data_IF_141445946401
#
_entry.id   IF_141445946401
#
_cell.length_a   1.000
_cell.length_b   1.000
_cell.length_c   1.000
_cell.angle_alpha   90.00
_cell.angle_beta   90.00
_cell.angle_gamma   90.00
#
_symmetry.space_group_name_H-M   'P 1'
#
loop_
_entity.id
_entity.type
_entity.pdbx_description
1 polymer ?
#
# COMPACT_ATOMS: atom_id res chain seq x y z
N UNK A 1 9.51 12.76 -9.98
CA UNK A 1 8.32 12.16 -8.91
C UNK A 1 9.37 10.62 -8.54
N UNK A 2 9.51 10.40 -7.12
CA UNK A 2 10.42 9.04 -6.66
C UNK A 2 8.92 7.68 -7.39
N UNK A 3 9.07 6.70 -7.92
CA UNK A 3 8.53 5.41 -7.65
C UNK A 3 8.89 4.62 -6.85
N UNK A 4 8.24 4.14 -5.67
CA UNK A 4 8.45 3.42 -4.67
C UNK A 4 8.05 1.68 -5.17
N UNK A 5 8.93 0.94 -4.41
CA UNK A 5 8.74 -0.43 -4.53
C UNK A 5 7.85 -1.31 -3.41
N UNK A 6 6.80 -2.01 -3.15
CA UNK A 6 6.25 -2.65 -1.77
C UNK A 6 7.30 -4.10 -2.11
N UNK A 7 8.11 -3.86 -0.84
CA UNK A 7 9.18 -5.47 -0.81
C UNK A 7 8.40 -6.38 -0.22
N UNK A 8 6.68 -6.69 0.02
CA UNK A 8 5.88 -7.62 -0.07
C UNK A 8 5.84 -8.74 -0.95
N UNK A 9 5.81 -7.90 -2.44
CA UNK A 9 5.89 -7.81 -3.58
C UNK A 9 6.86 -9.33 -4.01
N UNK A 10 8.44 -8.89 -2.75
CA UNK A 10 9.75 -9.59 -3.19
C UNK A 10 9.85 -10.69 -1.85
N UNK A 11 8.91 -10.94 -0.93
CA UNK A 11 9.06 -11.52 0.34
C UNK A 11 9.41 -13.49 -0.44
N UNK A 12 9.38 -13.87 -1.34
CA UNK A 12 9.73 -15.20 -1.91
C UNK A 12 10.94 -15.13 -2.47
N UNK A 13 11.95 -13.65 -2.69
CA UNK A 13 13.05 -13.85 -3.28
C UNK A 13 14.28 -13.35 -2.60
N UNK A 14 14.25 -14.31 -0.88
CA UNK A 14 15.73 -13.78 -0.30
C UNK A 14 17.02 -14.47 -1.28
N UNK A 15 18.15 -13.85 -0.21
CA UNK A 15 17.50 -12.81 0.74
C UNK A 15 17.57 -11.45 0.14
N UNK A 16 17.47 -10.26 1.29
CA UNK A 16 16.82 -9.24 0.69
C UNK A 16 18.12 -8.31 0.13
N UNK A 17 19.30 -8.43 0.89
CA UNK A 17 20.88 -7.87 -0.20
C UNK A 17 20.29 -7.96 -1.33
N UNK A 18 20.32 -9.41 -2.30
CA UNK A 18 19.87 -9.28 -3.19
C UNK A 18 18.70 -8.88 -3.89
N UNK A 19 17.46 -8.54 -3.08
CA UNK A 19 16.34 -7.98 -3.61
C UNK A 19 16.53 -6.78 -4.19
N UNK A 20 17.25 -5.93 -2.87
CA UNK A 20 17.30 -4.15 -3.00
C UNK A 20 18.30 -3.64 -4.18
N UNK A 21 19.52 -4.62 -3.97
CA UNK A 21 20.05 -4.45 -5.23
C UNK A 21 19.77 -4.65 -7.14
N UNK A 22 18.92 -5.73 -6.85
CA UNK A 22 17.76 -5.91 -7.96
C UNK A 22 16.87 -4.47 -8.38
N UNK A 23 16.59 -3.90 -7.27
CA UNK A 23 15.35 -2.98 -6.84
C UNK A 23 16.60 -1.26 -7.46
N UNK A 24 17.51 -1.57 -6.99
CA UNK A 24 18.54 -0.28 -7.32
C UNK A 24 18.76 -0.42 -8.90
N UNK A 25 19.31 -1.51 -9.27
CA UNK A 25 19.72 -1.83 -10.76
C UNK A 25 18.70 -1.37 -11.79
N UNK A 26 17.61 -1.80 -10.99
CA UNK A 26 16.10 -1.50 -12.00
C UNK A 26 15.83 0.36 -12.08
N UNK A 27 16.46 0.91 -11.24
CA UNK A 27 15.98 2.44 -11.06
C UNK A 27 15.14 2.88 -10.02
N UNK A 28 14.90 1.84 -9.00
CA UNK A 28 13.99 2.66 -7.82
C UNK A 28 15.13 3.18 -6.93
N UNK A 29 14.27 4.39 -6.72
CA UNK A 29 14.77 4.97 -5.22
C UNK A 29 13.97 5.01 -4.06
N UNK A 30 13.24 4.24 -3.67
CA UNK A 30 12.28 4.12 -2.41
C UNK A 30 11.41 2.76 -2.41
N UNK A 31 11.26 2.43 -1.55
CA UNK A 31 10.67 1.19 -1.44
C UNK A 31 9.63 1.42 -0.06
N UNK A 32 8.67 0.55 0.09
CA UNK A 32 7.77 0.99 1.36
C UNK A 32 8.01 -0.71 1.72
N UNK A 33 8.32 -0.79 3.07
CA UNK A 33 8.55 -1.55 3.89
C UNK A 33 7.04 -2.51 4.71
N UNK A 34 7.13 -3.85 4.78
CA UNK A 34 6.38 -4.48 5.60
C UNK A 34 6.92 -5.31 6.96
N UNK A 35 6.18 -6.16 7.65
CA UNK A 35 6.70 -6.88 9.06
C UNK A 35 7.68 -8.21 8.73
N UNK A 36 7.45 -8.35 6.88
CA UNK A 36 8.53 -9.41 6.78
C UNK A 36 10.43 -8.56 7.29
N UNK A 37 10.14 -7.37 6.72
CA UNK A 37 11.56 -6.30 6.88
C UNK A 37 11.87 -5.89 8.55
N UNK A 38 10.77 -6.02 9.38
CA UNK A 38 11.36 -5.44 10.59
C UNK A 38 11.79 -6.21 11.47
N UNK A 39 12.66 -7.34 11.67
CA UNK A 39 13.08 -8.02 12.53
C UNK A 39 14.72 -7.31 13.20
N UNK A 40 15.58 -6.91 12.05
CA UNK A 40 16.68 -6.08 12.68
C UNK A 40 16.38 -4.68 11.87
N UNK A 41 15.62 -3.56 12.31
CA UNK A 41 15.92 -2.37 11.63
C UNK A 41 17.08 -1.68 11.10
N UNK A 42 17.58 -2.36 11.91
CA UNK A 42 19.29 -1.65 11.68
C UNK A 42 20.14 -2.18 11.02
N UNK A 43 20.07 -3.47 10.83
CA UNK A 43 20.64 -4.31 10.11
C UNK A 43 20.20 -3.60 8.18
N UNK A 44 18.81 -3.60 8.25
CA UNK A 44 18.39 -3.75 7.26
C UNK A 44 18.11 -1.97 6.86
N UNK A 45 18.00 -1.37 7.58
CA UNK A 45 18.75 0.16 7.10
C UNK A 45 20.18 0.14 6.60
N UNK A 46 20.92 -0.23 6.87
CA UNK A 46 22.07 -0.22 6.40
C UNK A 46 22.36 -0.87 5.19
N UNK A 47 21.77 -1.92 4.64
CA UNK A 47 21.45 -2.66 3.78
C UNK A 47 21.03 -1.60 2.61
N UNK A 48 19.64 -0.74 2.85
CA UNK A 48 19.11 0.14 1.89
C UNK A 48 20.11 1.47 1.83
N UNK A 49 20.83 1.70 2.63
CA UNK A 49 21.89 2.87 2.62
C UNK A 49 23.08 2.27 1.52
N UNK A 50 23.57 1.32 1.35
CA UNK A 50 24.53 0.61 0.72
C UNK A 50 23.89 0.53 -0.83
N UNK A 51 22.62 0.60 -0.75
CA UNK A 51 21.71 0.47 -2.44
C UNK A 51 21.68 1.78 -2.78
N UNK A 52 21.20 3.05 -1.87
CA UNK A 52 21.01 4.15 -2.15
C UNK A 52 19.38 4.48 -2.20
N UNK A 53 18.71 3.41 -1.22
CA UNK A 53 17.17 3.28 -1.39
C UNK A 53 16.78 3.97 0.25
N UNK A 54 15.78 4.85 -0.12
CA UNK A 54 14.62 4.80 0.94
C UNK A 54 13.53 4.49 1.68
N UNK A 55 12.85 4.45 2.34
CA UNK A 55 12.27 3.84 3.01
C UNK A 55 10.93 4.82 3.62
N UNK A 56 10.50 5.47 2.98
CA UNK A 56 9.73 6.90 2.73
C UNK A 56 8.20 6.23 3.97
N UNK A 57 7.68 4.97 3.21
CA UNK A 57 6.29 4.85 3.73
C UNK A 57 6.63 2.79 4.15
N UNK A 58 5.65 2.59 4.73
CA UNK A 58 6.03 1.30 5.79
C UNK A 58 4.30 0.73 6.28
N UNK A 59 4.26 -0.13 5.77
CA UNK A 59 3.31 -1.09 6.57
C UNK A 59 3.13 -1.71 8.16
N UNK A 60 2.45 -1.16 8.98
CA UNK A 60 1.92 -1.76 10.19
C UNK A 60 1.03 -2.13 10.40
N UNK A 61 0.73 -3.80 11.09
CA UNK A 61 -0.79 -3.84 11.61
C UNK A 61 -1.01 -3.07 12.87
N UNK A 62 -2.60 -3.03 12.78
CA UNK A 62 -3.26 -2.54 13.86
C UNK A 62 -2.82 -2.99 15.10
N UNK A 63 -3.04 -4.25 14.92
CA UNK A 63 -2.28 -5.00 16.67
C UNK A 63 -1.33 -4.26 17.32
N UNK A 64 0.27 -4.67 16.71
CA UNK A 64 1.31 -3.50 17.10
C UNK A 64 1.35 -1.80 17.08
N UNK A 65 0.15 -1.16 16.33
CA UNK A 65 -0.08 0.03 16.88
C UNK A 65 -0.61 0.62 18.26
N UNK A 66 -1.47 -0.25 18.64
CA UNK A 66 -2.54 -0.88 19.50
C UNK A 66 -1.85 -1.48 20.76
N UNK A 67 -1.13 -2.40 20.82
CA UNK A 67 -0.39 -2.75 22.10
C UNK A 67 1.17 -2.91 21.94
N UNK A 68 1.91 -2.40 20.86
CA UNK A 68 3.33 -2.31 21.13
C UNK A 68 3.88 -0.89 20.10
N UNK A 69 3.51 0.09 20.04
CA UNK A 69 3.60 1.73 19.85
C UNK A 69 5.13 2.00 19.05
N UNK A 70 5.21 1.71 21.10
CA UNK A 70 6.66 2.24 21.12
C UNK A 70 7.83 1.43 20.13
N UNK A 71 7.52 0.32 19.92
CA UNK A 71 8.32 -1.02 18.47
C UNK A 71 7.93 -0.39 17.40
N UNK A 72 6.96 -0.10 17.01
CA UNK A 72 6.65 0.21 15.81
C UNK A 72 7.46 1.83 15.60
N UNK A 73 7.21 2.79 16.37
CA UNK A 73 8.01 3.98 16.32
C UNK A 73 9.39 3.67 15.84
N UNK A 74 10.05 2.95 16.72
CA UNK A 74 11.16 2.68 16.88
C UNK A 74 12.12 2.22 15.67
N UNK A 75 11.41 1.04 15.07
CA UNK A 75 10.95 0.75 13.77
C UNK A 75 11.15 1.48 12.70
N UNK A 76 9.81 2.33 12.95
CA UNK A 76 9.66 3.33 11.70
C UNK A 76 10.84 4.63 11.50
N UNK A 77 11.45 4.74 13.12
CA UNK A 77 12.34 6.39 12.63
C UNK A 77 13.83 5.68 12.44
N UNK A 78 14.06 4.50 12.68
CA UNK A 78 15.38 3.49 12.38
C UNK A 78 15.34 3.31 10.82
N UNK A 79 14.39 3.14 10.18
CA UNK A 79 13.93 2.95 8.95
C UNK A 79 13.73 4.00 7.75
N UNK A 80 13.47 4.99 8.80
CA UNK A 80 13.27 6.66 8.08
C UNK A 80 11.68 6.70 7.49
N UNK A 81 10.93 6.04 8.01
CA UNK A 81 9.72 6.23 7.22
C UNK A 81 8.85 7.55 8.11
N UNK A 82 7.80 8.06 7.28
CA UNK A 82 7.20 9.23 7.18
C UNK A 82 5.73 8.87 7.23
N UNK A 83 5.24 7.44 6.29
CA UNK A 83 3.78 7.58 6.47
C UNK A 83 4.16 6.29 6.83
N UNK A 84 3.26 5.86 7.91
CA UNK A 84 2.68 4.71 8.64
C UNK A 84 1.27 4.34 7.99
N UNK A 85 1.47 3.22 6.71
CA UNK A 85 0.04 2.43 5.99
C UNK A 85 0.00 1.26 7.07
N UNK A 86 -1.83 1.09 8.02
CA UNK A 86 -2.19 0.21 8.33
C UNK A 86 -3.15 -0.61 7.09
N UNK A 87 -2.56 -1.89 7.10
CA UNK A 87 -2.40 -2.87 5.16
C UNK A 87 -3.98 -3.50 5.18
N UNK A 88 -4.09 -4.58 6.57
CA UNK A 88 -5.08 -5.50 6.67
C UNK A 88 -5.63 -5.56 8.13
N UNK A 89 -7.03 -6.26 7.75
CA UNK A 89 -7.49 -6.43 8.97
C UNK A 89 -8.01 -8.15 8.34
N UNK A 90 -7.70 -8.70 9.74
CA UNK A 90 -7.88 -10.35 9.09
C UNK A 90 -9.33 -10.60 9.20
N UNK A 91 -9.72 -11.70 8.26
CA UNK A 91 -11.23 -12.48 7.82
C UNK A 91 -12.26 -12.88 9.33
N UNK A 92 -10.96 -13.17 10.22
CA UNK A 92 -12.01 -13.44 11.45
C UNK A 92 -12.45 -12.12 12.27
N UNK A 93 -12.10 -11.34 11.97
CA UNK A 93 -12.04 -9.70 12.88
C UNK A 93 -12.46 -8.86 12.13
N UNK A 94 -13.15 -9.06 10.72
CA UNK A 94 -13.79 -8.50 9.82
C UNK A 94 -15.28 -8.10 10.85
N UNK A 95 -15.92 -7.08 11.05
CA UNK A 95 -17.26 -6.77 11.28
C UNK A 95 -18.59 -7.32 9.86
N UNK A 96 -19.58 -7.76 9.92
CA UNK A 96 -20.53 -8.20 9.48
C UNK A 96 -21.41 -6.73 8.91
N UNK A 97 -21.51 -5.91 9.50
CA UNK A 97 -22.40 -4.98 9.12
C UNK A 97 -21.76 -3.15 8.97
N UNK A 98 -22.60 -2.18 8.83
CA UNK A 98 -22.20 -1.04 9.01
C UNK A 98 -21.94 -0.37 10.04
N UNK A 99 -22.25 -0.69 11.46
CA UNK A 99 -21.92 0.07 12.29
C UNK A 99 -20.65 -0.90 13.19
N UNK A 100 -20.55 -2.19 12.47
CA UNK A 100 -19.23 -2.76 12.61
C UNK A 100 -18.08 -1.91 12.68
N UNK A 101 -18.14 -1.89 11.16
CA UNK A 101 -17.07 -1.23 10.72
C UNK A 101 -17.05 0.31 10.37
N UNK A 102 -17.67 0.56 10.82
CA UNK A 102 -18.01 2.39 11.78
C UNK A 102 -17.06 2.47 12.81
N UNK A 103 -17.52 1.35 13.57
CA UNK A 103 -16.22 1.38 14.70
C UNK A 103 -14.99 0.96 14.99
N UNK A 104 -14.38 0.14 13.62
CA UNK A 104 -13.08 0.00 13.35
C UNK A 104 -12.69 1.47 12.99
N UNK A 105 -13.23 2.06 12.15
CA UNK A 105 -13.12 3.24 11.66
C UNK A 105 -12.69 3.82 12.91
N UNK A 106 -13.06 4.31 14.42
CA UNK A 106 -12.64 4.78 15.28
C UNK A 106 -12.03 4.18 15.86
N UNK A 107 -11.08 2.87 16.00
CA UNK A 107 -10.13 2.47 16.29
C UNK A 107 -8.73 3.09 15.52
N UNK A 108 -9.08 3.10 14.26
CA UNK A 108 -7.67 3.45 13.14
C UNK A 108 -7.93 5.03 13.57
N UNK A 109 -8.49 5.63 13.59
CA UNK A 109 -8.45 7.09 14.16
C UNK A 109 -7.78 7.33 15.54
N UNK A 110 -8.44 6.39 16.40
CA UNK A 110 -7.20 6.64 17.83
C UNK A 110 -5.90 6.15 17.72
N UNK A 111 -5.65 5.27 16.83
CA UNK A 111 -4.34 4.25 16.59
C UNK A 111 -3.73 5.63 15.68
N UNK A 112 -4.28 5.86 14.88
CA UNK A 112 -3.71 7.34 13.64
C UNK A 112 -3.19 8.93 14.40
N UNK A 113 -4.25 8.91 15.51
CA UNK A 113 -4.05 10.18 16.43
C UNK A 113 -2.30 10.08 17.03
N UNK A 114 -1.78 8.58 17.69
CA UNK A 114 -0.99 8.17 18.43
C UNK A 114 -0.04 8.11 17.31
N UNK A 115 -0.45 8.38 16.39
CA UNK A 115 1.18 7.78 15.30
C UNK A 115 0.96 9.67 14.50
N UNK A 116 -0.08 10.11 14.33
CA UNK A 116 0.51 11.75 13.90
C UNK A 116 1.26 12.61 15.15
N UNK A 117 0.79 12.08 16.59
CA UNK A 117 1.40 12.58 18.25
C UNK A 117 2.73 12.52 17.93
N UNK A 118 3.20 11.44 17.07
CA UNK A 118 4.59 10.78 17.57
C UNK A 118 5.33 11.46 15.81
N UNK A 119 4.65 12.77 15.12
CA UNK A 119 5.24 12.54 13.99
C UNK A 119 5.41 12.19 12.73
N UNK A 120 4.79 11.44 12.27
CA UNK A 120 4.31 10.77 11.40
C UNK A 120 3.17 10.68 10.71
N UNK A 121 3.03 10.82 9.46
CA UNK A 121 1.46 10.41 8.71
C UNK A 121 1.17 8.91 8.72
N UNK A 122 -0.29 9.14 8.47
CA UNK A 122 -1.23 7.53 8.52
C UNK A 122 -1.92 7.36 7.68
N UNK A 123 -2.05 6.04 7.15
CA UNK A 123 -3.34 5.70 6.36
C UNK A 123 -3.81 4.47 6.57
N UNK A 124 -5.08 4.18 6.07
CA UNK A 124 -5.32 2.75 5.79
C UNK A 124 -5.21 2.59 4.27
N UNK A 125 -4.89 1.29 3.93
CA UNK A 125 -4.42 0.59 2.66
C UNK A 125 -5.21 -0.47 2.55
N UNK A 126 -6.24 -0.57 1.60
CA UNK A 126 -7.59 -1.26 0.74
C UNK A 126 -7.22 -2.46 0.53
N UNK A 127 -8.17 -3.70 0.45
CA UNK A 127 -7.85 -5.00 0.06
C UNK A 127 -9.46 -4.57 -0.96
N UNK A 128 -9.71 -5.62 -1.48
CA UNK A 128 -11.36 -6.21 -2.46
C UNK A 128 -12.23 -5.90 -1.17
N UNK A 129 -12.26 -6.61 0.06
CA UNK A 129 -13.32 -6.59 0.90
C UNK A 129 -13.85 -5.51 1.48
N UNK A 130 -13.14 -4.06 1.35
CA UNK A 130 -13.92 -2.95 1.87
C UNK A 130 -14.98 -2.49 0.91
N UNK A 131 -14.86 -2.56 -0.26
CA UNK A 131 -15.77 -2.94 -1.51
C UNK A 131 -17.00 -3.39 -1.73
N UNK A 132 -16.85 -4.91 -1.40
CA UNK A 132 -17.91 -5.45 -1.53
C UNK A 132 -19.27 -4.31 -0.35
N UNK A 133 -20.87 -5.07 -1.06
CA UNK A 133 -21.76 -4.44 -0.24
C UNK A 133 -21.94 -4.77 0.90
N UNK A 134 -22.42 -4.33 2.17
CA UNK A 134 -22.78 -4.52 2.96
C UNK A 134 -24.36 -4.91 3.14
N UNK A 135 -25.07 -5.56 3.81
CA UNK A 135 -26.31 -5.72 3.44
C UNK A 135 -27.39 -3.99 3.89
N UNK A 136 -27.19 -3.33 4.54
CA UNK A 136 -27.34 -1.70 4.18
C UNK A 136 -27.13 -1.39 2.65
N UNK A 137 -26.56 -1.80 2.05
CA UNK A 137 -26.24 -1.36 0.73
C UNK A 137 -24.71 -0.46 0.58
N UNK A 138 -24.31 -0.12 2.07
CA UNK A 138 -22.57 0.48 1.88
C UNK A 138 -21.69 -0.19 1.82
N UNK A 139 -20.97 0.27 1.71
CA UNK A 139 -19.70 -0.31 1.47
C UNK A 139 -18.52 -0.14 2.82
N UNK A 140 -17.80 -0.86 3.60
CA UNK A 140 -16.79 -1.24 4.33
C UNK A 140 -15.82 -0.05 4.29
N UNK A 141 -15.42 0.56 3.31
CA UNK A 141 -14.46 1.52 3.04
C UNK A 141 -14.94 2.84 3.57
N UNK A 142 -16.40 3.22 3.09
CA UNK A 142 -16.89 4.21 3.23
C UNK A 142 -17.55 4.16 4.90
N UNK A 143 -17.88 3.34 5.52
CA UNK A 143 -18.34 3.58 6.98
C UNK A 143 -16.78 3.17 7.81
N UNK A 144 -15.87 3.00 7.09
CA UNK A 144 -14.44 3.43 8.28
C UNK A 144 -14.32 4.67 8.04
N UNK A 145 -14.24 5.57 6.63
CA UNK A 145 -14.44 6.82 6.41
C UNK A 145 -15.11 7.51 7.63
N UNK A 146 -16.68 7.29 7.69
CA UNK A 146 -17.16 7.61 8.31
C UNK A 146 -17.17 7.28 9.86
N UNK A 147 -16.31 6.47 10.44
CA UNK A 147 -15.95 5.93 11.69
C UNK A 147 -14.58 7.52 11.74
N UNK A 148 -13.39 7.56 11.01
CA UNK A 148 -12.31 7.79 10.96
C UNK A 148 -12.62 9.05 9.90
N UNK A 149 -12.63 10.39 10.23
CA UNK A 149 -12.61 11.99 9.39
C UNK A 149 -11.56 12.49 9.19
N UNK A 150 -10.66 11.82 9.63
CA UNK A 150 -8.90 12.74 9.48
C UNK A 150 -7.84 11.22 8.74
N UNK A 151 -8.69 9.72 8.48
CA UNK A 151 -7.83 9.27 8.00
C UNK A 151 -7.12 9.18 6.53
N UNK A 152 -6.12 9.36 6.85
CA UNK A 152 -5.08 9.29 4.97
C UNK A 152 -5.44 8.18 4.37
N UNK A 153 -5.61 7.88 3.25
CA UNK A 153 -5.63 6.69 2.72
C UNK A 153 -4.64 6.82 1.59
N UNK A 154 -4.59 5.34 1.98
CA UNK A 154 -3.12 4.81 0.31
C UNK A 154 -3.62 3.74 0.15
N UNK A 155 -4.73 4.49 -1.14
CA UNK A 155 -5.02 3.81 -1.90
C UNK A 155 -4.80 2.37 -2.77
N UNK A 156 -4.91 1.71 -2.82
CA UNK A 156 -4.82 0.55 -4.06
C UNK A 156 -5.92 0.48 -4.70
N UNK A 157 -5.44 0.62 -6.23
CA UNK A 157 -6.52 0.75 -6.98
C UNK A 157 -6.86 -0.34 -7.49
N UNK A 158 -5.95 -1.41 -7.65
CA UNK A 158 -6.48 -2.77 -8.28
C UNK A 158 -7.23 -3.70 -7.56
N UNK A 159 -7.19 -3.76 -6.39
CA UNK A 159 -7.87 -4.37 -5.39
C UNK A 159 -9.27 -3.00 -5.11
N UNK A 160 -9.51 -1.83 -5.26
CA UNK A 160 -10.96 -1.70 -5.69
C UNK A 160 -11.55 -2.05 -6.41
N UNK A 161 -10.84 -2.07 -8.08
CA UNK A 161 -11.53 -2.99 -9.06
C UNK A 161 -11.65 -4.28 -8.93
N UNK A 162 -10.79 -5.38 -7.97
CA UNK A 162 -10.91 -6.88 -7.73
C UNK A 162 -12.44 -6.68 -7.12
N UNK A 163 -12.71 -5.41 -6.52
CA UNK A 163 -14.01 -5.66 -5.27
C UNK A 163 -14.73 -4.75 -5.96
N UNK A 164 -15.09 -4.87 -7.63
CA UNK A 164 -16.22 -4.07 -7.88
C UNK A 164 -16.60 -2.68 -8.42
N UNK A 165 -15.31 -2.24 -7.74
CA UNK A 165 -15.87 -0.19 -7.52
C UNK A 165 -14.89 0.38 -8.61
N UNK A 166 -15.42 1.58 -8.65
CA UNK A 166 -14.76 2.35 -10.16
C UNK A 166 -13.79 3.02 -9.43
N UNK A 167 -12.47 2.94 -9.67
CA UNK A 167 -11.19 3.44 -8.89
C UNK A 167 -11.35 5.47 -9.29
N UNK A 168 -11.60 5.77 -10.61
CA UNK A 168 -12.38 7.07 -10.53
C UNK A 168 -13.35 7.71 -10.12
N UNK A 169 -14.31 6.95 -9.54
CA UNK A 169 -15.97 7.55 -8.83
C UNK A 169 -14.76 7.83 -7.40
N UNK A 170 -13.94 7.08 -6.86
CA UNK A 170 -13.37 6.43 -5.39
C UNK A 170 -12.72 8.07 -5.42
N UNK A 171 -11.42 8.18 -6.45
CA UNK A 171 -10.76 9.30 -6.22
C UNK A 171 -11.44 10.57 -6.26
N UNK A 172 -12.58 10.54 -7.13
CA UNK A 172 -13.61 11.87 -7.10
C UNK A 172 -14.32 12.00 -5.41
N UNK A 173 -14.71 11.09 -5.15
CA UNK A 173 -15.39 11.21 -3.74
C UNK A 173 -14.24 11.11 -2.38
N UNK A 174 -13.56 10.94 -2.86
CA UNK A 174 -12.22 10.54 -1.35
C UNK A 174 -10.78 11.11 -1.77
N UNK A 175 -10.74 11.67 -3.09
CA UNK A 175 -9.72 12.26 -3.41
C UNK A 175 -8.40 13.10 -2.37
N UNK A 176 -9.00 13.83 -1.71
CA UNK A 176 -8.47 14.79 -0.47
C UNK A 176 -7.73 14.06 0.58
N UNK A 177 -8.18 12.73 0.87
CA UNK A 177 -7.67 11.40 1.74
C UNK A 177 -6.22 10.92 1.42
N UNK A 178 -6.58 10.49 -0.30
CA UNK A 178 -5.58 10.03 -0.81
C UNK A 178 -4.46 10.20 -0.76
N UNK A 179 -3.20 9.60 0.07
CA UNK A 179 -1.28 10.67 0.80
C UNK A 179 -0.88 9.12 -0.10
N UNK A 180 -1.18 8.11 -0.62
CA UNK A 180 -0.36 6.87 -1.18
C UNK A 180 -1.31 6.47 -1.96
N UNK A 181 -0.75 5.68 -2.87
CA UNK A 181 -1.19 5.12 -4.21
C UNK A 181 -0.16 4.12 -4.25
N UNK A 182 -1.07 2.74 -4.15
CA UNK A 182 -0.64 1.52 -4.81
C UNK A 182 -0.53 0.96 -6.48
N UNK A 183 0.20 0.88 -6.85
CA UNK A 183 0.30 0.84 -8.68
C UNK A 183 0.45 -0.64 -8.96
N UNK A 184 -0.56 -1.68 -8.92
CA UNK A 184 -0.64 -3.57 -9.41
C UNK A 184 -1.89 -3.28 -10.26
N UNK A 185 -1.23 -4.16 -11.66
CA UNK A 185 -1.75 -3.99 -12.57
C UNK A 185 -2.88 -5.91 -12.45
N UNK A 186 -4.13 -5.79 -13.62
CA UNK A 186 -4.55 -6.83 -13.01
C UNK A 186 -4.52 -7.87 -14.70
N UNK A 187 -4.30 -9.01 -14.85
CA UNK A 187 -4.36 -9.83 -15.53
C UNK A 187 -5.56 -9.86 -16.71
N UNK A 188 -5.05 -10.25 -17.69
CA UNK A 188 -6.29 -10.13 -18.76
C UNK A 188 -7.07 -11.53 -18.33
N UNK A 189 -8.20 -12.00 -18.19
CA UNK A 189 -8.98 -13.18 -18.30
C UNK A 189 -8.06 -14.53 -18.79
N UNK A 190 -7.60 -15.48 -18.25
CA UNK A 190 -7.17 -16.43 -18.58
C UNK A 190 -5.50 -16.08 -18.12
N UNK A 191 -5.01 -15.09 -18.47
CA UNK A 191 -3.33 -14.80 -18.07
C UNK A 191 -3.27 -14.53 -16.66
N UNK A 192 -2.01 -14.70 -16.70
CA UNK A 192 -1.38 -14.80 -14.89
C UNK A 192 -1.84 -15.48 -13.87
N UNK A 193 -2.09 -17.04 -14.11
CA UNK A 193 -2.68 -17.46 -13.17
C UNK A 193 -1.59 -18.35 -12.37
N UNK A 194 -0.37 -18.22 -12.59
CA UNK A 194 0.35 -18.89 -11.52
C UNK A 194 1.13 -17.62 -10.92
N UNK A 195 0.68 -15.93 -10.98
CA UNK A 195 0.65 -15.51 -10.42
C UNK A 195 -0.46 -14.52 -10.03
N UNK A 196 -1.57 -15.65 -9.80
CA UNK A 196 -3.09 -15.45 -8.86
C UNK A 196 -3.67 -14.39 -9.30
N UNK A 197 -3.16 -14.29 -10.85
CA UNK A 197 -4.32 -13.12 -11.98
C UNK A 197 -3.56 -11.82 -11.86
N UNK A 198 -2.39 -11.56 -11.26
CA UNK A 198 -1.79 -9.94 -11.42
C UNK A 198 -0.55 -9.78 -12.52
N UNK A 199 -0.55 -8.70 -12.64
CA UNK A 199 0.39 -8.68 -13.97
C UNK A 199 1.50 -7.66 -13.87
N UNK A 200 2.69 -7.52 -14.43
CA UNK A 200 3.29 -6.39 -14.31
C UNK A 200 2.77 -5.30 -14.94
N UNK A 201 3.23 -3.92 -14.01
CA UNK A 201 2.17 -2.46 -14.46
C UNK A 201 2.23 -2.23 -15.54
N UNK A 202 1.15 -1.83 -16.93
CA UNK A 202 1.01 -1.58 -18.00
C UNK A 202 1.14 -2.77 -18.88
N UNK A 203 1.08 -4.08 -18.58
CA UNK A 203 0.87 -5.35 -19.30
C UNK A 203 -0.37 -6.16 -18.76
N UNK A 204 -1.13 -5.61 -17.52
CA UNK A 204 -2.16 -6.09 -17.80
C UNK A 204 -3.48 -5.31 -18.35
N UNK A 205 -4.45 -5.02 -17.56
CA UNK A 205 -6.12 -4.51 -17.94
C UNK A 205 -5.71 -2.99 -17.31
N UNK A 206 -5.21 -2.14 -16.58
CA UNK A 206 -5.85 -1.04 -15.18
C UNK A 206 -5.29 0.25 -16.45
N UNK A 207 -6.21 0.87 -16.43
CA UNK A 207 -5.66 2.50 -17.05
C UNK A 207 -5.06 3.02 -16.58
N UNK A 208 -3.51 2.84 -16.30
CA UNK A 208 -2.93 3.11 -14.84
C UNK A 208 -2.07 4.83 -15.69
N UNK A 209 -1.96 4.85 -17.39
CA UNK A 209 -1.89 6.54 -17.59
C UNK A 209 -3.08 7.37 -16.98
N UNK A 210 -4.40 7.40 -16.75
CA UNK A 210 -5.74 7.58 -17.09
C UNK A 210 -5.38 8.03 -15.22
N UNK A 211 -5.46 6.81 -14.41
CA UNK A 211 -5.50 6.74 -13.03
C UNK A 211 -4.00 8.11 -12.33
N UNK A 212 -3.29 7.84 -12.71
CA UNK A 212 -1.88 8.92 -12.38
C UNK A 212 -2.09 9.77 -12.90
N UNK A 213 -3.23 10.43 -14.03
CA UNK A 213 -3.41 11.53 -13.56
C UNK A 213 -4.14 12.17 -13.25
N UNK A 214 -5.67 11.10 -12.74
CA UNK A 214 -6.37 11.35 -11.86
C UNK A 214 -6.03 11.74 -10.92
N UNK A 215 -5.01 10.91 -10.05
CA UNK A 215 -4.41 10.93 -8.74
C UNK A 215 -3.07 11.97 -8.36
N UNK A 216 -2.22 12.35 -9.57
CA UNK A 216 -1.92 14.13 -9.62
C UNK A 216 -2.59 15.03 -9.79
N UNK A 217 -4.11 15.15 -10.25
CA UNK A 217 -4.89 16.17 -10.90
C UNK A 217 -5.56 16.42 -9.21
N UNK A 218 -5.79 15.07 -8.61
CA UNK A 218 -7.05 15.00 -7.41
C UNK A 218 -7.14 14.93 -6.38
N UNK A 219 -6.05 14.54 -5.85
CA UNK A 219 -5.18 13.92 -4.73
C UNK A 219 -3.91 14.63 -3.89
N UNK A 220 -3.90 14.90 -2.74
CA UNK A 220 -2.43 15.00 -2.42
C UNK A 220 -1.43 13.96 -2.43
N UNK A 221 -1.46 12.82 -2.39
CA UNK A 221 -0.75 12.21 -2.97
C UNK A 221 0.81 12.59 -3.11
N UNK A 222 2.09 11.53 -2.51
CA UNK A 222 3.44 11.83 -2.26
C UNK A 222 3.66 10.89 -2.87
N UNK A 223 3.22 9.50 -2.47
CA UNK A 223 3.90 8.15 -2.91
C UNK A 223 3.27 7.31 -3.88
N UNK A 224 3.76 6.94 -4.85
CA UNK A 224 3.42 6.20 -5.41
C UNK A 224 3.92 4.67 -6.08
N UNK A 225 3.30 3.59 -5.32
CA UNK A 225 4.14 2.67 -4.76
C UNK A 225 4.04 1.50 -5.89
N UNK A 226 4.56 0.77 -6.56
CA UNK A 226 5.07 -0.20 -7.30
C UNK A 226 4.59 -1.57 -6.55
N UNK A 227 3.67 -2.52 -7.06
CA UNK A 227 3.17 -3.54 -6.40
C UNK A 227 3.11 -4.73 -6.92
N UNK A 228 2.82 -5.97 -6.72
CA UNK A 228 2.28 -7.13 -7.24
C UNK A 228 2.54 -8.33 -5.72
N UNK A 229 1.23 -9.23 -5.57
CA UNK A 229 1.44 -9.77 -4.65
C UNK A 229 1.86 -11.30 -5.22
N UNK A 230 2.45 -11.63 -6.07
CA UNK A 230 2.81 -12.95 -6.17
C UNK A 230 3.30 -12.97 -7.65
N UNK A 231 4.78 -11.98 -7.79
CA UNK A 231 5.15 -12.26 -9.14
C UNK A 231 5.97 -13.67 -9.19
N UNK A 232 6.15 -14.19 -10.23
CA UNK A 232 7.01 -15.32 -10.75
C UNK A 232 8.53 -14.76 -11.12
N UNK A 233 8.71 -13.85 -11.29
CA UNK A 233 10.28 -13.30 -11.48
C UNK A 233 10.12 -11.73 -11.02
N UNK A 234 11.26 -11.24 -10.09
CA UNK A 234 11.39 -10.16 -9.28
C UNK A 234 11.97 -8.93 -10.38
N UNK A 235 13.35 -9.74 -11.30
CA UNK A 235 13.69 -8.42 -12.15
C UNK A 235 12.71 -8.48 -13.51
N UNK A 236 12.13 -9.39 -13.68
CA UNK A 236 11.12 -9.02 -15.17
C UNK A 236 9.87 -8.14 -14.29
N UNK A 237 9.43 -7.89 -12.84
CA UNK A 237 8.43 -7.29 -12.80
C UNK A 237 9.14 -5.90 -12.05
N UNK A 238 9.41 -5.79 -11.59
CA UNK A 238 10.92 -4.67 -10.91
C UNK A 238 10.59 -3.67 -12.16
N UNK A 239 11.51 -3.87 -13.37
CA UNK A 239 12.33 -3.83 -14.56
C UNK A 239 10.36 -2.94 -15.20
N UNK A 240 9.42 -4.16 -15.51
CA UNK A 240 8.86 -3.44 -16.46
C UNK A 240 7.91 -2.80 -16.22
N UNK A 241 7.63 -2.60 -14.98
CA UNK A 241 6.67 -1.91 -14.42
C UNK A 241 6.79 -0.35 -14.09
N UNK A 242 8.10 -0.31 -13.34
CA UNK A 242 9.17 1.45 -13.13
C UNK A 242 9.19 1.97 -14.18
N UNK A 243 9.51 0.97 -16.17
CA UNK A 243 9.93 1.66 -16.95
C UNK A 243 8.31 2.04 -18.02
N UNK A 244 7.50 1.21 -17.56
CA UNK A 244 6.54 1.98 -17.76
C UNK A 244 6.21 2.86 -17.03
N UNK A 245 5.63 3.48 -15.91
CA UNK A 245 5.07 4.17 -14.84
C UNK A 245 6.25 5.66 -15.72
N UNK A 246 7.70 5.60 -15.61
CA UNK A 246 8.44 6.11 -16.10
C UNK A 246 8.11 6.95 -17.44
N UNK A 247 6.79 6.27 -18.30
CA UNK A 247 6.54 6.57 -20.02
C UNK A 247 5.59 7.43 -19.53
N UNK A 248 4.79 7.54 -18.29
CA UNK A 248 3.07 8.71 -18.51
C UNK A 248 3.85 9.86 -18.23
#
# INVERSE_FOLDING_TARGET
MNWSFQLYSARNFQPWSDVLKVLAECGYAEVEGFGGVYADPAAFRAELDANGLAMPSGHFSIEMLETDFAKAESIARTLGVKLIGCPYLQAPDRPGDADGWKAFGKRLAVAGARVRDAGFDFAWHNHDFEFQPLPDGSTPQARIFEGAPDLGWEIDVAWVIRGGADPFKWIDDYGDRIVAVHVKDIARPGEGLDEDGWSDVGYGTVDWKGLIAAARAKTPAKHFIIEHDNPNDLRRFARRSIETVKSF
#
